data_IF_669117351285
#
_entry.id   IF_669117351285
#
_cell.length_a   1.000
_cell.length_b   1.000
_cell.length_c   1.000
_cell.angle_alpha   90.00
_cell.angle_beta   90.00
_cell.angle_gamma   90.00
#
_symmetry.space_group_name_H-M   'P 1'
#
loop_
_entity.id
_entity.type
_entity.pdbx_description
1 polymer ?
#
# COMPACT_ATOMS: atom_id res chain seq x y z
N UNK A 1 -5.44 -5.40 -6.09
CA UNK A 1 -6.11 -4.93 -6.73
C UNK A 1 -5.76 -4.98 -8.18
N UNK A 2 -6.27 -6.07 -8.96
CA UNK A 2 -6.01 -5.87 -10.43
C UNK A 2 -5.52 -4.44 -11.14
N UNK A 3 -6.23 -3.48 -11.00
CA UNK A 3 -5.84 -2.18 -11.73
C UNK A 3 -4.42 -1.20 -11.49
N UNK A 4 -4.19 -1.24 -10.05
CA UNK A 4 -3.36 -1.05 -9.36
C UNK A 4 -1.58 -1.91 -9.51
N UNK A 5 -1.70 -3.26 -9.57
CA UNK A 5 -1.14 -4.50 -10.46
C UNK A 5 -1.07 -4.04 -11.67
N UNK A 6 -1.35 -3.78 -12.88
CA UNK A 6 -1.43 -3.58 -13.67
C UNK A 6 -0.51 -2.55 -14.38
N UNK A 7 -0.84 -1.26 -13.42
CA UNK A 7 0.49 -0.08 -13.59
C UNK A 7 1.22 -0.21 -13.15
N UNK A 8 1.45 -1.11 -11.82
CA UNK A 8 2.82 -1.69 -11.49
C UNK A 8 3.43 -2.54 -12.58
N UNK A 9 3.06 -3.25 -13.76
CA UNK A 9 3.48 -4.02 -14.41
C UNK A 9 4.13 -2.87 -15.19
N UNK A 10 3.55 -2.37 -15.98
CA UNK A 10 3.79 -1.14 -16.95
C UNK A 10 4.88 0.21 -16.28
N UNK A 11 5.10 0.29 -15.19
CA UNK A 11 5.94 0.85 -14.44
C UNK A 11 7.43 -0.18 -14.53
N UNK A 12 7.09 -0.99 -14.06
CA UNK A 12 8.40 -1.96 -14.08
C UNK A 12 9.18 -2.06 -15.82
N UNK A 13 7.76 -2.53 -16.23
CA UNK A 13 8.55 -2.34 -18.20
C UNK A 13 8.93 -1.64 -18.64
N UNK A 14 8.49 -0.38 -18.57
CA UNK A 14 9.05 1.21 -18.64
C UNK A 14 10.29 1.47 -18.41
N UNK A 15 10.95 0.65 -17.07
CA UNK A 15 11.90 1.05 -16.10
C UNK A 15 12.64 0.40 -16.36
N UNK A 16 12.98 -0.92 -17.34
CA UNK A 16 13.50 -2.03 -17.84
C UNK A 16 14.10 -2.97 -16.20
N UNK A 17 12.89 -3.26 -15.46
CA UNK A 17 13.18 -3.52 -14.14
C UNK A 17 12.26 -4.83 -14.15
N UNK A 18 12.57 -6.15 -13.43
CA UNK A 18 12.16 -7.28 -13.08
C UNK A 18 11.13 -7.77 -11.50
N UNK A 19 10.76 -8.08 -11.36
CA UNK A 19 9.98 -8.53 -10.04
C UNK A 19 8.87 -9.34 -10.01
N UNK A 20 9.09 -10.69 -9.40
CA UNK A 20 7.89 -11.11 -8.83
C UNK A 20 6.58 -10.63 -7.84
N UNK A 21 5.61 -10.71 -9.29
CA UNK A 21 4.15 -9.34 -8.78
C UNK A 21 3.18 -10.87 -8.22
N UNK A 22 2.86 -10.81 -6.70
CA UNK A 22 1.98 -11.26 -6.42
C UNK A 22 0.49 -10.54 -5.92
N UNK A 23 -0.33 -11.26 -5.98
CA UNK A 23 -1.85 -10.18 -5.80
C UNK A 23 -2.52 -11.45 -4.57
N UNK A 24 -2.62 -10.63 -3.67
CA UNK A 24 -2.80 -11.40 -2.24
C UNK A 24 -3.67 -10.50 -1.12
N UNK A 25 -4.07 -10.83 -0.32
CA UNK A 25 -4.29 -10.30 0.94
C UNK A 25 -2.60 -10.63 1.52
N UNK A 26 -2.37 -9.15 2.53
CA UNK A 26 -1.24 -9.66 3.00
C UNK A 26 -1.68 -10.18 3.72
N UNK A 27 -2.42 -10.13 5.10
CA UNK A 27 -2.65 -10.74 6.16
C UNK A 27 -2.60 -12.58 5.88
N UNK A 28 -3.05 -12.80 4.76
CA UNK A 28 -3.05 -13.89 4.23
C UNK A 28 -2.07 -14.71 3.66
N UNK A 29 -0.48 -13.82 3.39
CA UNK A 29 0.12 -14.24 2.39
C UNK A 29 1.21 -14.88 3.33
N UNK A 30 2.09 -16.30 3.24
CA UNK A 30 2.73 -16.87 3.42
C UNK A 30 3.11 -17.14 2.58
N UNK A 31 4.63 -16.47 2.55
CA UNK A 31 5.98 -16.79 2.06
C UNK A 31 6.53 -18.20 1.94
N UNK A 32 7.24 -18.69 0.96
CA UNK A 32 7.85 -20.36 1.17
C UNK A 32 9.38 -19.95 1.90
N UNK A 33 9.82 -18.76 1.70
CA UNK A 33 11.24 -18.10 2.22
C UNK A 33 10.99 -17.45 2.97
N UNK A 34 11.23 -16.46 4.04
CA UNK A 34 11.77 -15.08 4.74
C UNK A 34 12.74 -14.09 3.52
N UNK A 35 11.95 -12.96 3.40
CA UNK A 35 12.71 -12.16 3.09
C UNK A 35 14.09 -11.31 3.82
N UNK A 36 15.44 -11.17 3.28
CA UNK A 36 16.20 -10.31 4.11
C UNK A 36 15.31 -8.70 4.97
N UNK A 37 14.67 -8.30 3.95
CA UNK A 37 14.52 -6.60 4.40
C UNK A 37 12.75 -6.83 3.41
N UNK A 38 11.51 -6.66 4.50
CA UNK A 38 10.62 -5.97 4.11
C UNK A 38 10.86 -4.24 4.05
N UNK A 39 9.88 -3.43 2.71
CA UNK A 39 9.17 -2.46 2.83
C UNK A 39 7.89 -2.53 2.64
N UNK A 40 7.07 -2.41 3.96
CA UNK A 40 5.80 -2.04 4.05
C UNK A 40 5.20 -0.42 3.73
N UNK A 41 4.48 -0.13 2.53
CA UNK A 41 3.61 1.18 2.36
C UNK A 41 2.31 0.77 2.65
N UNK A 42 1.77 0.99 3.57
CA UNK A 42 0.35 1.11 4.28
C UNK A 42 -0.35 1.68 3.61
N UNK A 43 -1.70 1.73 3.75
CA UNK A 43 -2.57 2.56 3.53
C UNK A 43 -2.70 3.56 4.71
N UNK A 44 -2.74 4.67 4.44
CA UNK A 44 -2.88 5.59 5.88
C UNK A 44 -3.98 6.66 5.23
N UNK A 45 -3.83 7.54 6.19
CA UNK A 45 -5.14 8.59 6.06
C UNK A 45 -4.51 10.08 4.85
N UNK A 46 -3.48 9.81 3.80
CA UNK A 46 -3.24 10.69 2.85
C UNK A 46 -2.64 12.00 3.28
N UNK A 47 -3.00 12.12 4.87
CA UNK A 47 -2.78 13.66 4.45
C UNK A 47 -1.48 14.95 4.44
N UNK A 48 -0.63 13.85 4.07
CA UNK A 48 0.78 14.30 3.50
C UNK A 48 0.82 14.92 1.83
N UNK A 49 -0.68 14.49 1.34
CA UNK A 49 -1.02 14.93 -0.09
C UNK A 49 -1.51 16.29 -0.51
N UNK A 50 -2.10 16.63 0.73
CA UNK A 50 -2.60 17.91 0.81
C UNK A 50 -2.46 18.83 -0.02
N UNK A 51 -1.27 19.34 -0.44
CA UNK A 51 -0.44 19.92 -1.99
C UNK A 51 -1.26 19.67 -3.08
N UNK A 52 -0.97 18.26 -3.59
CA UNK A 52 -1.49 18.10 -5.05
C UNK A 52 -3.02 17.97 -5.18
N UNK A 53 -4.05 17.23 -3.16
CA UNK A 53 -4.75 16.65 -3.49
C UNK A 53 -5.87 17.28 -2.40
N UNK A 54 -6.07 18.89 -2.34
CA UNK A 54 -6.55 20.11 -1.65
C UNK A 54 -8.01 19.53 -0.84
N UNK A 55 -8.98 18.55 -1.51
CA UNK A 55 -9.80 18.04 -0.91
C UNK A 55 -9.54 17.11 0.45
N UNK A 56 -8.75 16.33 0.67
CA UNK A 56 -7.93 15.23 1.51
C UNK A 56 -8.47 15.80 2.94
N UNK A 57 -8.46 16.99 3.32
CA UNK A 57 -8.70 17.73 4.66
C UNK A 57 -10.67 17.24 4.96
N UNK A 58 -10.89 17.57 3.87
CA UNK A 58 -12.50 18.06 3.83
C UNK A 58 -12.94 16.05 3.65
N UNK A 59 -12.41 15.57 3.59
CA UNK A 59 -12.85 14.20 2.94
C UNK A 59 -12.41 13.39 4.53
N UNK A 60 -11.93 13.38 5.48
CA UNK A 60 -11.18 12.60 6.30
C UNK A 60 -11.82 13.32 7.26
N UNK A 61 -12.03 12.00 8.32
CA UNK A 61 -12.40 12.14 9.94
C UNK A 61 -11.72 11.63 10.76
N UNK A 62 -11.77 11.88 12.09
CA UNK A 62 -10.41 10.93 13.14
C UNK A 62 -11.02 9.62 13.13
N UNK A 63 -12.14 9.74 13.07
CA UNK A 63 -13.00 7.64 12.75
C UNK A 63 -12.10 6.85 11.90
N UNK A 64 -11.67 7.79 10.42
CA UNK A 64 -11.01 7.05 9.64
C UNK A 64 -9.36 6.69 9.44
N UNK A 65 -8.93 7.81 10.38
CA UNK A 65 -7.66 7.33 11.06
C UNK A 65 -7.52 6.79 12.10
N UNK A 66 -8.54 6.68 13.19
CA UNK A 66 -8.66 5.69 13.64
C UNK A 66 -8.26 3.75 13.52
N UNK A 67 -9.64 3.53 12.02
CA UNK A 67 -9.40 2.76 11.33
C UNK A 67 -8.70 2.06 10.52
N UNK A 68 -7.96 3.65 9.97
CA UNK A 68 -6.42 3.38 9.74
C UNK A 68 -5.07 2.70 10.29
N UNK A 69 -4.98 3.32 11.48
CA UNK A 69 -3.82 3.08 12.50
C UNK A 69 -4.33 1.29 12.80
N UNK A 70 -5.12 1.20 12.94
CA UNK A 70 -5.72 -0.21 13.34
C UNK A 70 -5.43 -1.44 12.54
N UNK A 71 -5.65 -1.48 11.43
CA UNK A 71 -5.17 -1.75 10.12
C UNK A 71 -3.72 -1.50 10.00
N UNK A 72 -3.11 -0.99 10.02
CA UNK A 72 -1.62 -0.76 10.11
C UNK A 72 -1.22 -1.57 10.91
N UNK A 73 -1.49 -1.36 12.20
CA UNK A 73 -1.27 -2.58 13.28
C UNK A 73 -1.18 -3.93 13.14
N UNK A 74 -2.05 -4.43 12.10
CA UNK A 74 -2.43 -5.28 11.72
C UNK A 74 -1.42 -6.28 10.82
N UNK A 75 -1.19 -4.87 10.22
CA UNK A 75 -0.66 -5.01 9.01
C UNK A 75 0.93 -5.60 9.79
N UNK A 76 1.77 -4.99 10.52
CA UNK A 76 3.02 -4.77 11.08
C UNK A 76 3.07 -5.72 11.89
N UNK A 77 2.15 -6.38 12.88
CA UNK A 77 2.31 -7.42 13.40
C UNK A 77 2.38 -8.93 13.10
#
# INVERSE_FOLDING_TARGET
SKNRLARLKQNLDRLGLTADLVQTDLLDYRPAELFDAVLLDAPCSSTGTVRRHPDVPWTKTMADVEKLAALQRRLLA
#
